data_IF_727154325524
#
_entry.id   IF_727154325524
#
_cell.length_a   1.000
_cell.length_b   1.000
_cell.length_c   1.000
_cell.angle_alpha   90.00
_cell.angle_beta   90.00
_cell.angle_gamma   90.00
#
_symmetry.space_group_name_H-M   'P 1'
#
loop_
_entity.id
_entity.type
_entity.pdbx_description
1 polymer ?
#
# COMPACT_ATOMS: atom_id res chain seq x y z
N UNK A 1 6.99 27.62 -35.55
CA UNK A 1 6.29 26.93 -35.34
C UNK A 1 7.30 25.45 -34.55
N UNK A 2 8.34 25.85 -33.68
CA UNK A 2 9.42 24.68 -33.67
C UNK A 2 9.55 24.62 -32.15
N UNK A 3 8.89 25.58 -31.59
CA UNK A 3 9.10 25.85 -30.06
C UNK A 3 8.40 24.46 -29.24
N UNK A 4 7.50 24.01 -29.85
CA UNK A 4 6.51 23.19 -28.80
C UNK A 4 7.36 21.79 -28.63
N UNK A 5 7.73 20.99 -29.88
CA UNK A 5 8.70 19.96 -29.53
C UNK A 5 9.10 19.24 -28.65
N UNK A 6 10.24 20.32 -27.56
CA UNK A 6 10.72 20.25 -26.64
C UNK A 6 9.67 19.55 -24.59
N UNK A 7 8.59 20.46 -25.00
CA UNK A 7 7.74 20.13 -23.66
C UNK A 7 7.39 19.02 -23.82
N UNK A 8 6.91 18.10 -25.00
CA UNK A 8 6.59 16.80 -25.10
C UNK A 8 7.31 15.28 -24.51
N UNK A 9 9.15 15.55 -24.55
CA UNK A 9 10.29 14.85 -24.56
C UNK A 9 10.02 14.92 -22.97
N UNK A 10 9.80 16.45 -22.68
CA UNK A 10 10.08 16.70 -21.00
C UNK A 10 9.39 15.91 -20.33
N UNK A 11 7.75 15.95 -20.96
CA UNK A 11 6.96 15.15 -19.64
C UNK A 11 7.28 14.00 -20.07
N UNK A 12 7.32 13.09 -21.15
CA UNK A 12 8.06 11.86 -21.37
C UNK A 12 8.61 11.19 -20.33
N UNK A 13 10.09 11.65 -20.37
CA UNK A 13 10.80 11.96 -19.04
C UNK A 13 10.56 11.39 -17.83
N UNK A 14 9.62 12.55 -17.48
CA UNK A 14 9.06 12.72 -16.12
C UNK A 14 8.38 11.59 -15.76
N UNK A 15 7.73 10.66 -16.26
CA UNK A 15 6.70 9.80 -16.15
C UNK A 15 7.62 8.65 -16.48
N UNK A 16 8.70 8.33 -16.65
CA UNK A 16 9.55 7.11 -16.84
C UNK A 16 10.11 6.85 -15.08
N UNK A 17 10.16 8.18 -14.46
CA UNK A 17 10.62 7.96 -12.99
C UNK A 17 9.93 7.77 -11.92
N UNK A 18 8.00 7.36 -12.24
CA UNK A 18 7.07 7.52 -11.76
C UNK A 18 7.41 5.67 -11.05
N UNK A 19 7.99 5.48 -9.43
CA UNK A 19 7.98 3.79 -9.35
C UNK A 19 6.57 4.04 -8.45
N UNK A 20 5.73 3.08 -9.08
CA UNK A 20 4.80 2.51 -8.84
C UNK A 20 5.16 1.64 -7.03
N UNK A 21 4.97 2.20 -6.31
CA UNK A 21 4.78 1.70 -5.15
C UNK A 21 3.18 0.93 -4.72
N UNK A 22 3.15 -0.02 -4.73
CA UNK A 22 2.34 -1.38 -4.62
C UNK A 22 2.47 -1.84 -3.12
N UNK A 23 1.61 -1.44 -2.01
CA UNK A 23 1.38 -2.65 -0.58
C UNK A 23 1.98 -3.57 -1.01
N UNK A 24 2.35 -4.31 -0.14
CA UNK A 24 3.09 -5.82 0.32
C UNK A 24 1.71 -6.53 0.85
N UNK A 25 0.99 -7.82 0.03
CA UNK A 25 0.12 -8.11 0.64
C UNK A 25 0.19 -9.53 1.90
N UNK A 26 -0.05 -9.40 2.77
CA UNK A 26 -0.19 -10.00 4.02
C UNK A 26 -1.12 -10.40 4.39
N UNK A 27 -1.14 -12.20 5.07
CA UNK A 27 -2.24 -12.70 5.38
C UNK A 27 -1.89 -12.75 6.82
N UNK A 28 -2.36 -12.20 8.04
CA UNK A 28 -2.33 -11.91 9.48
C UNK A 28 -3.20 -13.68 10.22
N UNK A 29 -2.76 -15.06 10.51
CA UNK A 29 -3.27 -15.76 10.71
C UNK A 29 -3.57 -15.98 11.97
N UNK A 30 -4.40 -15.98 12.72
CA UNK A 30 -4.29 -16.22 14.16
C UNK A 30 -4.57 -17.53 14.19
N UNK A 31 -4.06 -17.99 15.68
CA UNK A 31 -3.83 -18.59 15.98
C UNK A 31 -4.79 -20.20 16.44
N UNK A 32 -6.15 -19.02 16.74
CA UNK A 32 -7.51 -19.70 16.80
C UNK A 32 -8.89 -18.53 16.51
N UNK A 33 -9.82 -18.81 17.30
CA UNK A 33 -10.97 -17.91 16.87
C UNK A 33 -10.62 -16.17 17.93
N UNK A 34 -11.18 -14.92 16.92
CA UNK A 34 -10.91 -13.47 17.84
C UNK A 34 -11.17 -14.15 18.87
N UNK A 35 -10.12 -13.47 19.34
CA UNK A 35 -10.59 -13.51 21.04
C UNK A 35 -9.68 -11.66 21.28
N UNK A 36 -9.99 -11.15 22.73
CA UNK A 36 -9.48 -9.74 22.64
C UNK A 36 -8.13 -9.38 23.09
N UNK A 37 -7.20 -10.66 23.21
CA UNK A 37 -6.16 -10.84 22.95
C UNK A 37 -5.58 -10.16 21.52
N UNK A 38 -6.32 -10.32 20.65
CA UNK A 38 -6.49 -9.91 18.97
C UNK A 38 -6.35 -8.34 18.61
N UNK A 39 -7.36 -8.01 19.42
CA UNK A 39 -7.40 -6.78 19.17
C UNK A 39 -6.88 -5.75 19.10
N UNK A 40 -5.20 -5.70 19.09
CA UNK A 40 -4.46 -4.91 18.20
C UNK A 40 -4.44 -5.20 17.04
N UNK A 41 -4.26 -6.06 16.29
CA UNK A 41 -4.06 -6.47 14.97
C UNK A 41 -5.29 -5.70 14.29
N UNK A 42 -6.62 -5.58 15.07
CA UNK A 42 -7.95 -5.24 13.97
C UNK A 42 -7.67 -3.44 14.34
N UNK A 43 -7.41 -3.35 15.73
CA UNK A 43 -7.18 -1.66 15.70
C UNK A 43 -6.30 -1.09 14.73
N UNK A 44 -4.87 -2.08 14.77
CA UNK A 44 -3.98 -1.40 13.79
C UNK A 44 -4.67 -1.30 12.63
N UNK A 45 -4.86 -2.00 11.83
CA UNK A 45 -5.71 -1.93 10.80
C UNK A 45 -6.93 -0.95 10.10
N UNK A 46 -7.93 -0.64 11.39
CA UNK A 46 -8.90 -0.18 11.45
C UNK A 46 -8.25 1.82 11.57
N UNK A 47 -7.02 1.83 12.15
CA UNK A 47 -6.49 3.06 12.52
C UNK A 47 -5.31 3.35 11.12
N UNK A 48 -5.23 2.25 9.98
CA UNK A 48 -4.85 2.46 8.95
C UNK A 48 -3.02 2.28 9.49
N UNK A 49 -2.62 1.64 9.93
CA UNK A 49 -1.21 1.73 10.60
C UNK A 49 -0.35 0.89 9.28
N UNK A 50 -1.28 -0.66 9.57
CA UNK A 50 -0.68 -1.00 8.31
C UNK A 50 -0.37 -0.41 6.74
N UNK A 51 -1.25 0.23 6.44
CA UNK A 51 -1.29 1.22 5.19
C UNK A 51 -0.20 2.08 5.20
N UNK A 52 0.13 2.77 6.55
CA UNK A 52 1.29 3.61 6.81
C UNK A 52 2.08 3.21 6.60
N UNK A 53 2.42 1.83 6.67
CA UNK A 53 3.78 0.76 6.17
C UNK A 53 3.81 0.32 5.19
N UNK A 54 3.00 0.66 3.92
CA UNK A 54 2.88 0.00 3.00
C UNK A 54 2.47 -1.53 2.97
N UNK A 55 1.66 -2.13 3.86
CA UNK A 55 1.17 -2.90 4.04
C UNK A 55 -0.34 -3.42 3.59
N UNK A 56 -0.95 -4.51 3.07
CA UNK A 56 -2.44 -4.91 2.63
C UNK A 56 -2.60 -5.54 3.77
N UNK A 57 -2.83 -5.69 4.58
CA UNK A 57 -2.95 -6.80 5.69
C UNK A 57 -4.57 -7.50 5.81
N UNK A 58 -4.88 -8.77 5.69
CA UNK A 58 -5.87 -9.39 5.91
C UNK A 58 -5.60 -10.61 7.01
N UNK A 59 -6.97 -10.23 8.16
CA UNK A 59 -6.45 -11.16 9.19
C UNK A 59 -7.60 -12.28 9.32
N UNK A 60 -6.83 -13.25 9.29
CA UNK A 60 -7.91 -14.44 9.12
C UNK A 60 -7.65 -15.44 10.57
N UNK A 61 -9.63 -15.51 11.05
CA UNK A 61 -9.46 -15.80 12.50
C UNK A 61 -9.07 -18.00 12.17
N UNK A 62 -8.59 -18.35 12.36
CA UNK A 62 -8.22 -19.95 12.70
C UNK A 62 -7.65 -20.68 11.45
#
# INVERSE_FOLDING_TARGET
MKRFAGFAGALALALSFAQANAADKVTLQLKWVTQAQFAGYYVAKDKGFYKAEGLDVTIKAG
#
